data_IF_996861600745
#
_entry.id   IF_996861600745
#
_cell.length_a   1.000
_cell.length_b   1.000
_cell.length_c   1.000
_cell.angle_alpha   90.00
_cell.angle_beta   90.00
_cell.angle_gamma   90.00
#
_symmetry.space_group_name_H-M   'P 1'
#
loop_
_entity.id
_entity.type
_entity.pdbx_description
1 polymer ?
#
# COMPACT_ATOMS: atom_id res chain seq x y z
N UNK A 1 3.28 -5.27 4.50
CA UNK A 1 1.62 -4.82 4.16
C UNK A 1 1.64 -3.45 4.27
N UNK A 2 1.97 -2.31 5.36
CA UNK A 2 1.06 -0.77 5.34
C UNK A 2 2.17 -0.19 4.06
N UNK A 3 3.23 -0.56 3.25
CA UNK A 3 3.51 0.00 2.13
C UNK A 3 2.93 -0.64 0.96
N UNK A 4 2.59 -1.29 0.96
CA UNK A 4 1.52 -2.05 -0.09
C UNK A 4 0.23 -1.62 -0.23
N UNK A 5 -0.33 -1.24 0.90
CA UNK A 5 -1.54 -0.10 0.94
C UNK A 5 -1.16 1.03 0.51
N UNK A 6 -0.56 1.68 0.90
CA UNK A 6 -0.16 2.83 1.19
C UNK A 6 0.44 3.60 -0.27
N UNK A 7 1.17 3.07 -1.13
CA UNK A 7 2.26 3.50 -2.45
C UNK A 7 3.20 2.21 -3.34
N UNK A 8 2.40 1.10 -2.93
CA UNK A 8 3.28 -0.33 -3.67
C UNK A 8 4.50 -0.46 -3.24
N UNK A 9 5.35 -1.54 -3.74
CA UNK A 9 5.94 -1.92 -3.22
C UNK A 9 7.67 -2.46 -4.16
N UNK A 10 7.80 -2.50 -4.17
CA UNK A 10 9.14 -2.98 -5.24
C UNK A 10 9.42 -4.06 -4.61
N UNK A 11 9.76 -5.42 -5.85
CA UNK A 11 10.19 -6.51 -5.34
C UNK A 11 12.04 -6.86 -4.54
N UNK A 12 12.18 -5.47 -4.30
CA UNK A 12 13.35 -5.59 -3.27
C UNK A 12 12.53 -5.88 -1.91
N UNK A 13 11.49 -5.21 -1.36
CA UNK A 13 10.91 -5.05 0.02
C UNK A 13 10.34 -6.88 0.16
N UNK A 14 10.10 -7.88 -0.81
CA UNK A 14 9.62 -8.89 -0.94
C UNK A 14 11.30 -9.80 -0.56
N UNK A 15 12.25 -9.32 -0.94
CA UNK A 15 13.23 -9.76 -1.23
C UNK A 15 14.09 -9.67 0.29
N UNK A 16 13.93 -8.80 0.83
CA UNK A 16 14.55 -8.56 2.16
C UNK A 16 13.96 -8.95 3.40
N UNK A 17 12.60 -9.47 3.34
CA UNK A 17 11.92 -10.70 3.86
C UNK A 17 12.96 -12.16 4.59
N UNK A 18 12.60 -12.38 2.35
CA UNK A 18 13.32 -13.90 2.35
C UNK A 18 14.65 -13.59 3.28
N UNK A 19 16.09 -12.62 3.07
CA UNK A 19 17.19 -12.93 2.69
C UNK A 19 17.20 -12.55 4.45
N UNK A 20 15.99 -12.14 5.46
CA UNK A 20 16.19 -11.56 6.54
C UNK A 20 15.84 -12.92 7.27
N UNK A 21 14.74 -13.89 6.76
CA UNK A 21 14.01 -15.13 7.55
C UNK A 21 15.18 -16.00 6.98
N UNK A 22 16.11 -16.06 5.50
CA UNK A 22 17.24 -17.22 5.61
C UNK A 22 18.13 -16.97 6.24
N UNK A 23 18.83 -15.39 6.69
CA UNK A 23 19.70 -15.28 7.94
C UNK A 23 19.71 -15.60 9.21
N UNK A 24 18.30 -15.40 9.79
CA UNK A 24 18.01 -15.37 11.12
C UNK A 24 17.25 -16.96 11.75
N UNK A 25 16.45 -17.34 10.86
CA UNK A 25 15.71 -18.58 10.65
C UNK A 25 15.65 -19.40 12.33
N UNK A 26 17.45 -19.45 12.70
CA UNK A 26 17.86 -20.41 13.57
C UNK A 26 17.31 -19.72 14.93
N UNK A 27 17.37 -18.54 15.09
CA UNK A 27 17.27 -17.38 16.54
C UNK A 27 15.63 -17.18 15.95
N UNK A 28 15.02 -17.55 15.01
CA UNK A 28 13.74 -16.55 15.19
C UNK A 28 12.89 -17.40 16.24
N UNK A 29 12.32 -17.38 16.98
CA UNK A 29 10.97 -18.51 17.52
C UNK A 29 10.16 -18.47 16.59
N UNK A 30 9.74 -19.32 15.74
CA UNK A 30 8.64 -19.76 14.78
C UNK A 30 6.96 -19.90 15.37
N UNK A 31 7.23 -20.11 16.28
CA UNK A 31 5.91 -20.23 17.29
C UNK A 31 5.01 -18.80 17.53
N UNK A 32 6.26 -18.02 18.19
CA UNK A 32 5.86 -16.50 18.55
C UNK A 32 5.68 -15.68 17.44
N UNK A 33 6.43 -16.08 16.03
CA UNK A 33 6.41 -15.28 14.81
C UNK A 33 5.03 -15.56 14.25
N UNK A 34 4.72 -17.07 14.03
CA UNK A 34 3.38 -17.11 13.77
C UNK A 34 2.36 -16.68 14.61
N UNK A 35 2.10 -16.58 15.67
CA UNK A 35 1.18 -15.79 16.80
C UNK A 35 0.98 -14.77 16.52
N UNK A 36 1.84 -13.97 16.23
CA UNK A 36 1.93 -12.53 16.09
C UNK A 36 1.80 -11.94 14.87
N UNK A 37 1.62 -12.71 14.62
CA UNK A 37 0.95 -12.35 12.53
C UNK A 37 -0.37 -13.04 12.72
N UNK A 38 -0.76 -14.11 13.32
CA UNK A 38 -2.43 -14.28 13.51
C UNK A 38 -2.87 -13.25 13.93
N UNK A 39 -2.21 -12.75 15.21
CA UNK A 39 -2.88 -11.77 15.75
C UNK A 39 -2.87 -10.93 15.13
N UNK A 40 -2.34 -10.01 13.84
CA UNK A 40 -2.31 -9.02 12.98
C UNK A 40 -2.93 -9.33 11.73
N UNK A 41 -3.66 -10.56 11.42
CA UNK A 41 -4.11 -11.13 10.33
C UNK A 41 -3.20 -11.16 9.22
N UNK A 42 -1.79 -11.14 9.62
CA UNK A 42 -0.25 -11.33 8.46
C UNK A 42 -0.34 -12.22 8.13
N UNK A 43 -0.93 -13.43 8.57
CA UNK A 43 -0.06 -14.89 8.57
C UNK A 43 0.11 -15.59 6.65
N UNK A 44 -1.31 -14.66 6.42
CA UNK A 44 -1.33 -15.62 5.06
C UNK A 44 -0.48 -14.69 4.14
N UNK A 45 -0.77 -13.41 4.40
CA UNK A 45 0.59 -12.03 3.74
C UNK A 45 1.54 -12.73 3.96
N UNK A 46 2.67 -13.06 4.83
CA UNK A 46 3.57 -13.72 5.41
C UNK A 46 3.43 -15.09 4.02
N UNK A 47 3.18 -15.76 4.04
CA UNK A 47 3.25 -17.03 3.60
C UNK A 47 3.16 -16.64 1.97
N UNK A 48 2.46 -15.81 1.38
CA UNK A 48 2.50 -15.51 0.54
C UNK A 48 3.69 -14.50 -0.27
N UNK A 49 4.92 -13.94 0.75
CA UNK A 49 5.60 -13.08 0.25
C UNK A 49 6.80 -13.93 0.56
N UNK A 50 6.64 -15.31 1.61
CA UNK A 50 7.80 -16.10 1.45
C UNK A 50 7.68 -17.18 0.32
N UNK A 51 6.53 -17.46 -0.35
CA UNK A 51 6.15 -17.77 -1.86
C UNK A 51 6.75 -17.25 -2.65
N UNK A 52 6.47 -16.36 -2.50
CA UNK A 52 7.13 -15.10 -3.95
C UNK A 52 8.99 -15.36 -3.70
N UNK A 53 9.06 -15.71 -2.86
CA UNK A 53 10.65 -15.49 -2.44
C UNK A 53 11.47 -16.73 -2.72
N UNK A 54 10.65 -17.69 -2.83
CA UNK A 54 10.88 -18.86 -3.37
C UNK A 54 11.00 -19.10 -4.95
N UNK A 55 9.72 -18.72 -5.50
CA UNK A 55 9.69 -18.32 -7.09
C UNK A 55 10.71 -17.18 -7.47
N UNK A 56 10.72 -15.94 -6.65
CA UNK A 56 11.42 -14.84 -7.71
C UNK A 56 13.02 -15.24 -7.67
N UNK A 57 13.46 -16.05 -6.45
CA UNK A 57 14.54 -15.44 -6.06
C UNK A 57 15.32 -17.16 -5.75
N UNK A 58 14.93 -18.18 -6.05
CA UNK A 58 15.18 -19.50 -5.94
C UNK A 58 15.87 -19.82 -4.09
N UNK A 59 15.29 -19.33 -2.80
CA UNK A 59 15.13 -19.47 -1.64
C UNK A 59 14.34 -20.72 -1.02
N UNK A 60 14.61 -21.88 -2.07
CA UNK A 60 14.24 -22.96 -1.47
C UNK A 60 13.54 -23.23 -0.41
N UNK A 61 14.89 -23.10 0.84
CA UNK A 61 14.97 -23.66 1.90
C UNK A 61 14.03 -23.16 2.89
N UNK A 62 13.45 -22.02 2.40
CA UNK A 62 12.08 -21.73 3.32
C UNK A 62 10.90 -21.75 3.15
N UNK A 63 10.68 -23.30 2.18
CA UNK A 63 9.56 -23.98 2.12
C UNK A 63 8.86 -24.40 3.22
N UNK A 64 9.27 -24.98 4.64
CA UNK A 64 8.91 -25.29 5.89
C UNK A 64 8.51 -23.79 6.38
N UNK A 65 8.83 -22.86 5.92
CA UNK A 65 7.92 -21.51 6.28
C UNK A 65 6.43 -21.40 5.43
N UNK A 66 6.67 -21.72 4.30
CA UNK A 66 5.08 -21.93 4.05
C UNK A 66 3.78 -22.43 4.53
N UNK A 67 4.32 -23.43 5.19
CA UNK A 67 3.11 -24.62 5.54
C UNK A 67 2.41 -25.21 4.36
N UNK A 68 2.79 -25.92 3.41
CA UNK A 68 1.72 -25.75 2.37
C UNK A 68 1.40 -25.02 1.20
N UNK A 69 1.31 -23.91 1.91
CA UNK A 69 0.80 -22.49 1.08
C UNK A 69 1.71 -22.07 -0.81
N UNK A 70 0.36 -22.83 -1.54
CA UNK A 70 0.58 -22.63 -2.75
C UNK A 70 -0.16 -21.27 -3.43
N UNK A 71 -0.02 -20.83 -4.53
CA UNK A 71 -0.28 -19.51 -4.94
C UNK A 71 -0.75 -20.12 -6.13
N UNK A 72 -2.43 -19.83 -6.64
CA UNK A 72 -2.54 -19.98 -8.42
C UNK A 72 -1.81 -19.28 -9.27
N UNK A 73 -1.58 -19.36 -10.58
CA UNK A 73 -0.96 -18.82 -11.74
C UNK A 73 -1.53 -18.10 -11.99
N UNK A 74 -2.41 -17.55 -11.75
CA UNK A 74 -3.18 -16.35 -12.56
C UNK A 74 -2.65 -14.97 -11.45
N UNK A 75 -3.07 -15.49 -10.31
CA UNK A 75 -2.80 -14.83 -9.23
C UNK A 75 -1.47 -14.70 -8.85
N UNK A 76 0.21 -15.65 -9.14
CA UNK A 76 1.44 -15.21 -9.09
C UNK A 76 1.59 -14.11 -10.11
N UNK A 77 1.07 -13.90 -11.60
CA UNK A 77 1.57 -13.38 -12.61
C UNK A 77 0.46 -12.36 -12.35
N UNK A 78 -0.51 -11.80 -11.96
CA UNK A 78 -1.10 -10.34 -11.79
C UNK A 78 -0.22 -9.63 -10.18
N UNK A 79 0.26 -10.65 -9.34
CA UNK A 79 1.25 -9.67 -8.26
C UNK A 79 2.71 -9.64 -8.66
N UNK A 80 2.97 -10.61 -9.19
CA UNK A 80 4.42 -10.26 -10.27
C UNK A 80 4.09 -9.18 -11.13
N UNK A 81 3.56 -8.60 -11.83
CA UNK A 81 3.18 -7.33 -12.59
C UNK A 81 2.79 -6.29 -11.53
N UNK A 82 2.27 -6.57 -10.48
CA UNK A 82 2.00 -5.51 -9.63
C UNK A 82 3.17 -4.80 -8.48
N UNK A 83 4.15 -5.83 -8.39
CA UNK A 83 5.31 -5.18 -7.64
C UNK A 83 6.43 -4.54 -9.08
N UNK A 84 6.39 -5.07 -9.78
CA UNK A 84 7.12 -5.01 -11.39
C UNK A 84 6.97 -3.59 -11.53
N UNK A 85 5.60 -2.98 -11.40
CA UNK A 85 5.04 -1.21 -11.67
C UNK A 85 4.64 -0.64 -10.70
N UNK A 86 4.58 -1.29 -9.65
CA UNK A 86 4.68 -0.52 -8.06
C UNK A 86 5.69 -0.13 -7.22
N UNK A 87 6.44 -0.49 -7.20
CA UNK A 87 7.48 -0.28 -6.78
C UNK A 87 8.37 1.43 -7.47
N UNK A 88 8.93 1.75 -6.52
CA UNK A 88 9.91 3.26 -6.79
C UNK A 88 10.63 3.33 -8.13
N UNK A 89 11.36 2.19 -8.31
CA UNK A 89 12.28 2.06 -9.33
C UNK A 89 11.23 0.96 -10.72
N UNK A 90 9.79 0.63 -10.35
CA UNK A 90 9.19 0.16 -11.89
C UNK A 90 8.73 1.28 -12.42
N UNK A 91 9.03 1.38 -14.25
CA UNK A 91 8.63 2.32 -14.97
C UNK A 91 7.44 3.32 -15.07
N UNK A 92 7.30 4.26 -13.63
CA UNK A 92 7.23 5.66 -13.49
C UNK A 92 5.99 6.60 -14.01
N UNK A 93 5.54 5.89 -15.43
CA UNK A 93 4.75 7.05 -15.87
C UNK A 93 2.93 6.46 -15.97
N UNK A 94 2.76 5.03 -15.65
CA UNK A 94 1.05 4.56 -15.43
C UNK A 94 0.93 4.00 -13.95
N UNK A 95 1.79 4.05 -13.35
CA UNK A 95 1.06 3.47 -11.77
C UNK A 95 0.68 4.44 -10.91
N UNK A 96 -0.79 4.70 -11.03
CA UNK A 96 -1.33 5.34 -10.15
C UNK A 96 -1.35 4.94 -8.56
N UNK A 97 -0.23 5.86 -8.39
CA UNK A 97 -0.08 5.64 -6.56
C UNK A 97 -1.55 5.77 -5.70
N UNK A 98 -2.47 6.37 -6.27
CA UNK A 98 -3.53 6.47 -5.63
C UNK A 98 -4.72 4.95 -5.50
N UNK A 99 -4.85 4.49 -6.57
CA UNK A 99 -5.18 2.81 -6.44
C UNK A 99 -4.89 2.25 -5.49
N UNK A 100 -3.94 1.87 -5.24
CA UNK A 100 -3.47 0.75 -4.07
C UNK A 100 -4.43 1.34 -2.43
N UNK A 101 -4.32 2.81 -2.13
CA UNK A 101 -4.86 3.37 -1.77
C UNK A 101 -6.62 3.24 -0.95
N UNK A 102 -7.05 3.47 -2.49
CA UNK A 102 -8.25 3.68 -2.67
C UNK A 102 -9.07 1.78 -2.64
N UNK A 103 -8.21 0.77 -3.02
CA UNK A 103 -8.48 -0.96 -2.90
C UNK A 103 -8.23 -0.12 -1.08
N UNK A 104 -6.95 -0.04 -0.63
CA UNK A 104 -6.93 -0.65 0.93
C UNK A 104 -8.08 0.71 1.81
N UNK A 105 -8.70 1.41 1.03
CA UNK A 105 -9.59 2.06 1.64
C UNK A 105 -11.36 1.32 1.78
N UNK A 106 -11.35 0.79 0.00
CA UNK A 106 -12.45 -0.51 0.04
C UNK A 106 -12.57 -1.69 0.99
N UNK A 107 -11.62 -2.15 1.62
CA UNK A 107 -11.09 -3.14 1.96
C UNK A 107 -11.58 -2.90 3.70
N UNK A 108 -11.27 -1.46 4.04
CA UNK A 108 -11.43 -0.89 5.40
C UNK A 108 -13.35 -0.52 5.22
N UNK A 109 -14.16 -0.99 3.98
CA UNK A 109 -15.54 -0.81 4.06
C UNK A 109 -15.49 0.68 3.96
N UNK A 110 -14.65 1.77 3.38
CA UNK A 110 -15.29 3.29 3.44
C UNK A 110 -15.33 3.50 2.18
N UNK A 111 -15.83 4.66 1.75
CA UNK A 111 -16.50 5.12 0.30
C UNK A 111 -15.48 5.51 -0.13
N UNK A 112 -15.78 5.53 -1.35
CA UNK A 112 -14.34 6.62 -1.88
C UNK A 112 -14.63 7.48 -2.20
N UNK A 113 -16.14 8.26 -2.34
CA UNK A 113 -16.29 9.54 -2.39
C UNK A 113 -15.58 10.19 -1.01
N UNK A 114 -15.65 9.51 0.24
CA UNK A 114 -14.91 10.05 1.36
C UNK A 114 -13.38 10.08 1.50
N UNK A 115 -13.06 8.96 0.52
CA UNK A 115 -11.66 9.32 0.55
C UNK A 115 -11.17 10.54 -0.38
N UNK A 116 -11.58 10.78 -1.22
CA UNK A 116 -11.64 11.65 -2.68
C UNK A 116 -11.49 13.03 -1.45
N UNK A 117 -12.84 13.31 -0.55
CA UNK A 117 -12.88 14.20 0.65
C UNK A 117 -11.74 14.65 1.16
N UNK A 118 -10.72 13.54 1.76
CA UNK A 118 -10.24 13.12 2.80
C UNK A 118 -9.15 13.90 1.87
N UNK A 119 -8.72 13.84 0.75
CA UNK A 119 -7.36 13.88 -0.22
C UNK A 119 -7.40 15.43 -0.47
N UNK A 120 -8.86 16.03 -0.85
CA UNK A 120 -8.75 17.19 -1.59
C UNK A 120 -9.06 18.19 -0.36
N UNK A 121 -9.41 17.84 1.04
CA UNK A 121 -10.58 18.55 1.92
C UNK A 121 -9.54 17.90 3.24
N UNK A 122 -7.98 17.94 3.74
CA UNK A 122 -7.69 16.98 4.51
C UNK A 122 -7.94 17.65 6.06
N UNK A 123 -8.11 16.69 6.92
CA UNK A 123 -8.68 16.84 8.44
C UNK A 123 -7.65 18.19 9.41
N UNK A 124 -7.94 18.64 10.11
CA UNK A 124 -7.21 19.02 10.69
C UNK A 124 -5.91 18.83 11.44
N UNK A 125 -5.62 17.31 11.76
CA UNK A 125 -4.27 16.93 12.09
C UNK A 125 -3.38 17.35 11.34
N UNK A 126 -3.93 17.37 9.55
CA UNK A 126 -3.02 16.38 8.44
C UNK A 126 -2.27 18.58 8.32
N UNK A 127 -3.66 19.37 8.49
CA UNK A 127 -3.14 20.91 8.32
C UNK A 127 -2.47 21.67 9.53
N UNK A 128 -2.82 21.25 10.83
CA UNK A 128 -2.44 22.74 11.39
C UNK A 128 -0.82 22.47 11.41
N UNK A 129 -0.08 21.42 11.33
CA UNK A 129 1.41 21.46 11.13
C UNK A 129 2.21 22.23 9.52
N UNK A 130 1.12 22.47 8.98
CA UNK A 130 1.39 23.57 7.41
C UNK A 130 0.81 25.42 7.92
N UNK A 131 -0.37 25.23 8.81
CA UNK A 131 -0.74 26.14 9.17
C UNK A 131 -1.03 26.66 10.47
N UNK A 132 -0.19 27.16 11.18
CA UNK A 132 -0.14 27.45 12.48
C UNK A 132 -0.98 28.42 13.16
N UNK A 133 -1.94 29.27 12.39
CA UNK A 133 -3.21 29.76 12.79
C UNK A 133 -4.63 29.11 12.79
N UNK A 134 -4.21 28.08 12.07
CA UNK A 134 -5.70 26.83 11.87
C UNK A 134 -5.26 25.84 13.24
N UNK A 135 -3.92 25.88 14.13
CA UNK A 135 -3.70 25.05 15.19
C UNK A 135 -4.38 25.92 16.22
N UNK A 136 -4.54 27.33 15.99
CA UNK A 136 -4.65 28.09 17.37
C UNK A 136 -6.24 28.03 16.83
N UNK A 137 -6.62 28.50 15.93
CA UNK A 137 -8.03 28.47 15.55
C UNK A 137 -8.84 27.59 14.85
N UNK A 138 -9.21 26.13 15.44
CA UNK A 138 -9.89 25.09 14.52
C UNK A 138 -10.99 25.72 13.56
N UNK A 139 -11.86 26.07 13.43
CA UNK A 139 -12.86 27.13 12.62
C UNK A 139 -12.46 27.68 11.81
N UNK A 140 -10.78 28.04 11.47
CA UNK A 140 -10.06 28.93 10.72
C UNK A 140 -9.81 27.77 9.48
N UNK A 141 -10.38 26.02 9.56
CA UNK A 141 -9.86 25.07 8.69
C UNK A 141 -9.91 25.40 7.42
N UNK A 142 -11.39 25.85 6.79
CA UNK A 142 -11.59 26.16 5.58
C UNK A 142 -10.52 27.11 5.20
N UNK A 143 -10.35 28.50 5.59
CA UNK A 143 -9.21 28.88 5.53
C UNK A 143 -8.14 28.54 4.76
N UNK A 144 -7.35 27.52 6.17
CA UNK A 144 -6.33 26.77 5.77
C UNK A 144 -6.25 25.88 4.61
N UNK A 145 -7.79 25.30 3.80
CA UNK A 145 -7.55 24.91 2.89
C UNK A 145 -7.67 25.84 1.38
N UNK A 146 -8.02 27.12 1.76
CA UNK A 146 -8.16 27.74 0.50
C UNK A 146 -6.20 28.23 0.01
N UNK A 147 -5.48 28.39 1.29
CA UNK A 147 -4.16 28.81 1.25
C UNK A 147 -3.22 27.32 1.03
N UNK A 148 -3.91 26.18 1.36
CA UNK A 148 -3.50 25.18 0.40
C UNK A 148 -3.38 24.96 -0.83
N UNK A 149 -4.64 25.08 -1.52
CA UNK A 149 -4.98 25.50 -2.26
C UNK A 149 -4.76 26.23 -3.57
N UNK A 150 -4.18 27.75 -3.16
CA UNK A 150 -3.82 28.71 -3.79
C UNK A 150 -1.77 27.95 -3.48
N UNK A 151 -1.61 28.04 -2.70
CA UNK A 151 -0.16 27.56 -2.53
C UNK A 151 -0.10 26.62 -3.48
N UNK A 152 -0.51 25.74 -3.66
CA UNK A 152 -0.45 24.12 -5.12
C UNK A 152 -0.83 24.57 -5.92
N UNK A 153 -1.43 25.33 -6.62
CA UNK A 153 -1.83 26.01 -8.04
C UNK A 153 -1.22 27.03 -8.32
N UNK A 154 -0.41 27.92 -7.42
CA UNK A 154 0.78 29.24 -7.79
C UNK A 154 2.02 28.12 -8.00
N UNK A 155 2.62 27.17 -7.19
CA UNK A 155 3.57 26.55 -6.83
C UNK A 155 3.79 25.45 -7.75
N UNK A 156 3.14 24.62 -7.93
CA UNK A 156 2.88 23.58 -8.67
C UNK A 156 1.75 23.23 -9.36
N UNK A 157 1.41 23.82 -10.52
CA UNK A 157 -0.42 24.02 -11.20
C UNK A 157 0.02 22.38 -11.86
N UNK A 158 0.86 22.28 -12.83
CA UNK A 158 0.85 20.95 -13.59
C UNK A 158 1.11 19.66 -12.76
N UNK A 159 1.91 19.36 -11.93
CA UNK A 159 1.50 18.30 -10.77
C UNK A 159 0.38 18.26 -10.31
N UNK A 160 -0.47 20.12 -9.69
CA UNK A 160 -1.49 19.48 -8.58
C UNK A 160 -2.57 18.68 -9.90
N UNK A 161 -3.21 19.70 -10.80
CA UNK A 161 -4.11 19.38 -12.25
C UNK A 161 -3.59 17.59 -12.60
N UNK A 162 -2.45 17.26 -12.42
CA UNK A 162 -2.20 15.78 -12.75
C UNK A 162 -2.39 15.04 -12.09
N UNK A 163 -2.11 15.12 -10.33
CA UNK A 163 -2.59 14.44 -9.12
C UNK A 163 -4.10 14.29 -9.06
N UNK A 164 -4.64 15.32 -9.36
CA UNK A 164 -6.28 15.55 -9.20
C UNK A 164 -6.87 14.56 -10.28
N UNK A 165 -6.08 14.47 -11.75
CA UNK A 165 -6.91 14.00 -12.70
C UNK A 165 -6.72 12.24 -12.50
N UNK A 166 -5.37 11.88 -11.68
CA UNK A 166 -5.14 10.69 -10.96
C UNK A 166 -6.51 10.06 -9.69
N UNK A 167 -7.26 10.84 -9.42
CA UNK A 167 -8.13 10.41 -8.34
C UNK A 167 -9.54 9.92 -9.24
N UNK A 168 -9.54 10.26 -10.76
CA UNK A 168 -10.80 9.56 -11.58
C UNK A 168 -10.17 7.97 -11.81
N UNK A 169 -10.28 7.10 -10.92
CA UNK A 169 -10.04 5.76 -11.13
C UNK A 169 -11.63 5.14 -11.72
N UNK A 170 -10.89 4.17 -12.10
CA UNK A 170 -12.08 3.23 -12.44
C UNK A 170 -12.44 2.09 -11.23
N UNK A 171 -13.81 2.12 -11.20
CA UNK A 171 -13.96 1.29 -9.81
C UNK A 171 -13.43 -0.28 -10.19
N UNK A 172 -13.78 -1.00 -11.58
CA UNK A 172 -12.66 -2.02 -11.95
C UNK A 172 -11.28 -2.21 -11.64
N UNK A 173 -10.46 -1.35 -12.17
CA UNK A 173 -9.08 -1.07 -11.63
C UNK A 173 -9.11 -1.31 -10.22
N UNK A 174 -9.43 -0.64 -9.54
CA UNK A 174 -9.81 -0.85 -7.47
C UNK A 174 -10.37 -1.93 -7.44
N UNK A 175 -11.13 -2.82 -8.02
CA UNK A 175 -12.22 -4.19 -7.13
C UNK A 175 -10.34 -5.16 -7.52
N UNK A 176 -9.84 -4.64 -8.88
CA UNK A 176 -8.98 -5.68 -9.27
C UNK A 176 -7.41 -5.86 -8.50
N UNK A 177 -7.74 -4.92 -7.58
CA UNK A 177 -6.47 -4.67 -6.79
C UNK A 177 -7.04 -4.96 -5.57
N UNK A 178 -8.24 -4.73 -5.15
CA UNK A 178 -8.66 -5.15 -3.74
C UNK A 178 -8.64 -6.35 -3.78
N UNK A 179 -9.06 -7.30 -4.86
CA UNK A 179 -9.08 -8.70 -5.21
C UNK A 179 -7.75 -9.65 -4.79
N UNK A 180 -6.67 -8.77 -5.45
CA UNK A 180 -5.45 -9.13 -5.19
C UNK A 180 -5.20 -9.33 -4.25
N UNK A 181 -5.46 -7.97 -3.33
CA UNK A 181 -4.90 -7.38 -1.64
C UNK A 181 -5.37 -9.05 -0.94
N UNK A 182 -6.85 -9.29 -0.92
CA UNK A 182 -7.70 -10.23 -0.38
C UNK A 182 -6.57 -11.61 -0.75
N UNK A 183 -6.67 -12.07 -1.78
CA UNK A 183 -6.16 -13.45 -2.37
C UNK A 183 -4.68 -13.37 -1.36
N UNK A 184 -3.98 -12.39 -1.37
CA UNK A 184 -2.57 -12.16 -0.63
C UNK A 184 -2.52 -12.06 0.75
N UNK A 185 -3.72 -12.17 1.38
CA UNK A 185 -3.72 -12.26 2.91
C UNK A 185 -3.73 -10.88 3.44
N UNK A 186 -4.10 -9.43 2.42
CA UNK A 186 -4.24 -8.41 2.98
C UNK A 186 -5.78 -8.05 3.69
N UNK A 187 -5.57 -7.05 4.28
CA UNK A 187 -7.73 -6.77 4.89
C UNK A 187 -7.36 -5.56 5.11
#
# INVERSE_FOLDING_TARGET
AKHIHLGGVGIRSILDIGLYLSAYHQEINRNILIEYLNQSNLYTFFQSMIYLNIKYFNIDHLESWTAGYTMEEDLYEKITEFFSVSGIHGKGMEFNSFTPRMASNKLQHKNKFKFIISVIFPNLESVKGMYPFVRRVPFLLPVGWMFRWVRLIFRHPKSTFDKIGKLKIKDQEIEDITNLFKKIGLK
#
